data_IF_951029313826
#
_entry.id   IF_951029313826
#
_cell.length_a   1.000
_cell.length_b   1.000
_cell.length_c   1.000
_cell.angle_alpha   90.00
_cell.angle_beta   90.00
_cell.angle_gamma   90.00
#
_symmetry.space_group_name_H-M   'P 1'
#
loop_
_entity.id
_entity.type
_entity.pdbx_description
1 polymer ?
#
# COMPACT_ATOMS: atom_id res chain seq x y z
N UNK A 1 -28.16 -6.87 -16.76
CA UNK A 1 -27.82 -5.16 -16.58
C UNK A 1 -26.38 -4.79 -15.77
N UNK A 2 -25.19 -4.93 -16.56
CA UNK A 2 -24.14 -5.32 -15.66
C UNK A 2 -22.87 -3.85 -15.52
N UNK A 3 -23.40 -2.82 -15.62
CA UNK A 3 -23.07 -1.65 -15.89
C UNK A 3 -23.10 -0.80 -15.29
N UNK A 4 -22.78 -0.63 -13.49
CA UNK A 4 -22.98 -0.19 -12.32
C UNK A 4 -21.97 -0.26 -11.38
N UNK A 5 -20.68 -0.84 -11.54
CA UNK A 5 -19.98 -0.68 -10.36
C UNK A 5 -18.56 0.13 -10.65
N UNK A 6 -18.70 0.97 -11.82
CA UNK A 6 -17.62 1.98 -11.78
C UNK A 6 -16.34 1.72 -11.55
N UNK A 7 -15.75 2.89 -11.06
CA UNK A 7 -14.33 2.48 -10.53
C UNK A 7 -13.86 1.79 -9.27
N UNK A 8 -15.27 1.04 -8.65
CA UNK A 8 -15.64 0.94 -6.64
C UNK A 8 -14.74 -0.93 -7.29
N UNK A 9 -14.81 -1.18 -7.91
CA UNK A 9 -13.75 -2.80 -8.08
C UNK A 9 -12.52 -1.93 -7.75
N UNK A 10 -11.58 -1.61 -8.27
CA UNK A 10 -10.03 -0.86 -8.20
C UNK A 10 -10.06 -0.53 -7.15
N UNK A 11 -11.21 0.32 -6.76
CA UNK A 11 -11.10 0.91 -5.00
C UNK A 11 -10.86 0.12 -4.13
N UNK A 12 -11.56 -1.04 -4.61
CA UNK A 12 -12.03 -2.01 -2.96
C UNK A 12 -10.45 -3.28 -3.63
N UNK A 13 -10.02 -3.44 -4.73
CA UNK A 13 -8.61 -3.79 -5.20
C UNK A 13 -7.60 -3.41 -4.31
N UNK A 14 -7.47 -2.05 -4.74
CA UNK A 14 -6.05 -1.23 -3.89
C UNK A 14 -6.34 -1.37 -2.34
N UNK A 15 -7.92 -1.05 -1.71
CA UNK A 15 -8.15 -1.17 -0.47
C UNK A 15 -7.85 -2.69 0.12
N UNK A 16 -7.97 -3.76 -0.46
CA UNK A 16 -7.50 -5.27 -0.11
C UNK A 16 -6.49 -5.32 -0.30
N UNK A 17 -5.62 -4.94 -1.26
CA UNK A 17 -4.13 -5.62 -1.63
C UNK A 17 -2.72 -4.79 -1.23
N UNK A 18 -3.19 -3.29 -1.00
CA UNK A 18 -2.45 -2.19 -0.63
C UNK A 18 -2.74 -1.49 1.14
N UNK A 19 -3.70 -1.26 1.26
CA UNK A 19 -4.53 -0.60 2.49
C UNK A 19 -4.21 -1.24 3.31
N UNK A 20 -4.94 -2.19 3.30
CA UNK A 20 -5.26 -3.77 4.30
C UNK A 20 -3.99 -3.77 5.22
N UNK A 21 -3.01 -4.82 4.24
CA UNK A 21 -1.78 -5.04 4.50
C UNK A 21 -0.69 -3.82 5.20
N UNK A 22 -0.97 -2.59 4.62
CA UNK A 22 -0.12 -1.50 5.10
C UNK A 22 -0.36 -1.05 6.69
N UNK A 23 -1.62 -1.42 6.48
CA UNK A 23 -2.55 -1.11 7.83
C UNK A 23 -1.81 -2.12 9.01
N UNK A 24 -2.08 -3.05 8.71
CA UNK A 24 -1.85 -4.53 9.90
C UNK A 24 0.19 -4.13 10.08
N UNK A 25 0.59 -3.95 9.19
CA UNK A 25 2.31 -4.05 9.02
C UNK A 25 2.77 -2.15 10.01
N UNK A 26 1.44 -1.54 9.98
CA UNK A 26 2.11 0.16 10.30
C UNK A 26 1.53 -0.78 12.39
N UNK A 27 0.47 -1.09 12.09
CA UNK A 27 0.14 -1.51 13.68
C UNK A 27 0.81 -2.53 14.08
N UNK A 28 1.95 -3.69 13.54
CA UNK A 28 2.94 -4.36 14.20
C UNK A 28 3.77 -3.81 14.71
N UNK A 29 4.07 -2.52 13.77
CA UNK A 29 5.13 -1.91 14.08
C UNK A 29 6.43 -2.25 13.44
N UNK A 30 6.03 -2.99 11.99
CA UNK A 30 7.31 -3.13 11.37
C UNK A 30 7.22 -2.28 9.88
N UNK A 31 6.72 -1.36 9.85
CA UNK A 31 6.57 0.32 9.33
C UNK A 31 6.85 1.13 10.46
N UNK A 32 8.36 1.95 10.16
CA UNK A 32 8.24 3.37 11.27
C UNK A 32 7.98 4.37 10.29
N UNK A 33 6.85 5.18 10.78
CA UNK A 33 6.77 6.80 10.47
C UNK A 33 7.64 7.98 10.46
N UNK A 34 7.53 8.38 9.54
CA UNK A 34 7.60 8.49 7.93
C UNK A 34 8.26 7.43 7.50
N UNK A 35 7.72 6.56 6.50
CA UNK A 35 7.92 5.85 5.12
C UNK A 35 7.53 6.38 4.12
N UNK A 36 9.21 6.51 3.10
CA UNK A 36 8.74 5.90 1.66
C UNK A 36 8.51 4.55 1.13
N UNK A 37 7.33 4.64 0.93
CA UNK A 37 7.45 2.65 0.63
C UNK A 37 7.60 2.00 -1.05
N UNK A 38 8.11 1.60 -1.62
CA UNK A 38 7.83 0.92 -3.01
C UNK A 38 7.31 -0.51 -2.83
N UNK A 39 6.27 -0.34 -3.88
CA UNK A 39 5.07 -1.24 -4.16
C UNK A 39 5.82 -2.09 -5.43
N UNK A 40 5.66 -3.74 -4.98
CA UNK A 40 6.27 -4.37 -6.30
C UNK A 40 5.77 -6.02 -6.18
N UNK A 41 5.88 -5.98 -7.67
CA UNK A 41 4.87 -7.27 -7.47
C UNK A 41 6.17 -8.27 -7.38
N UNK A 42 6.15 -9.58 -6.43
CA UNK A 42 6.67 -10.22 -5.60
C UNK A 42 6.00 -11.66 -5.67
N UNK A 43 6.01 -12.43 -7.25
CA UNK A 43 5.42 -13.55 -7.18
C UNK A 43 3.73 -13.05 -7.84
N UNK A 44 2.91 -13.99 -7.45
CA UNK A 44 1.37 -13.57 -7.25
C UNK A 44 0.90 -12.48 -5.94
N UNK A 45 1.71 -12.42 -5.36
CA UNK A 45 1.05 -11.01 -4.31
C UNK A 45 2.29 -9.90 -4.10
N UNK A 46 1.53 -8.54 -3.65
CA UNK A 46 1.76 -7.55 -3.61
C UNK A 46 3.05 -7.63 -2.49
N UNK A 47 4.74 -7.09 -3.01
CA UNK A 47 5.88 -6.71 -1.68
C UNK A 47 5.67 -5.16 -1.39
N UNK A 48 6.17 -4.89 -0.12
CA UNK A 48 6.19 -3.87 -0.30
C UNK A 48 7.65 -3.98 0.41
N UNK A 49 8.54 -2.67 0.30
CA UNK A 49 9.60 -2.59 0.88
C UNK A 49 10.05 -0.87 1.08
N UNK A 50 11.11 -0.41 1.75
CA UNK A 50 11.21 0.99 2.43
C UNK A 50 11.72 1.62 1.37
N UNK A 51 11.87 2.78 0.56
CA UNK A 51 12.78 3.84 -0.20
C UNK A 51 13.02 4.37 0.64
N UNK A 52 15.13 4.09 0.44
CA UNK A 52 15.92 5.26 1.28
C UNK A 52 15.34 6.37 -0.06
N UNK A 53 14.77 6.98 -0.52
CA UNK A 53 14.45 8.67 -0.75
C UNK A 53 14.88 9.57 0.21
N UNK A 54 16.23 10.55 -0.04
CA UNK A 54 17.17 11.30 0.51
C UNK A 54 15.82 12.60 0.51
N UNK A 55 14.94 12.39 1.05
CA UNK A 55 13.99 13.21 1.49
C UNK A 55 14.15 13.84 2.32
N UNK A 56 14.28 15.29 2.80
CA UNK A 56 14.20 15.68 4.68
C UNK A 56 12.80 15.67 4.85
N UNK A 57 12.62 14.52 6.11
CA UNK A 57 11.32 15.48 6.66
C UNK A 57 11.02 16.47 7.68
N UNK A 58 10.35 17.24 6.76
CA UNK A 58 9.91 18.71 7.13
C UNK A 58 8.80 18.60 7.66
N UNK A 59 8.29 18.35 9.13
CA UNK A 59 7.45 18.55 9.92
C UNK A 59 8.25 18.85 11.25
#
# INVERSE_FOLDING_TARGET
ADRSYGARPLRRALQKYVEDPLSEALIQGGIQRPATLQIYVAGEALGFRPVVEATPVIH
#
